data_IF_454292680443
#
_entry.id   IF_454292680443
#
_cell.length_a   1.000
_cell.length_b   1.000
_cell.length_c   1.000
_cell.angle_alpha   90.00
_cell.angle_beta   90.00
_cell.angle_gamma   90.00
#
_symmetry.space_group_name_H-M   'P 1'
#
loop_
_entity.id
_entity.type
_entity.pdbx_description
1 polymer ?
#
# COMPACT_ATOMS: atom_id res chain seq x y z
N UNK A 1 -5.38 22.45 -64.73
CA UNK A 1 -5.48 22.58 -63.39
C UNK A 1 -5.94 21.01 -62.45
N UNK A 2 -5.72 19.94 -61.86
CA UNK A 2 -5.94 19.31 -61.40
C UNK A 2 -7.08 18.22 -61.56
N UNK A 3 -6.70 16.77 -61.16
CA UNK A 3 -7.27 15.68 -62.23
C UNK A 3 -8.28 14.97 -61.31
N UNK A 4 -9.04 13.83 -62.29
CA UNK A 4 -9.34 12.94 -62.13
C UNK A 4 -9.56 12.10 -61.17
N UNK A 5 -10.85 11.88 -60.12
CA UNK A 5 -11.47 10.33 -60.44
C UNK A 5 -10.32 9.60 -60.65
N UNK A 6 -10.75 8.24 -59.69
CA UNK A 6 -10.09 7.18 -60.22
C UNK A 6 -10.69 6.20 -58.95
N UNK A 7 -12.07 5.37 -58.53
CA UNK A 7 -12.25 4.36 -57.76
C UNK A 7 -10.81 3.24 -58.31
N UNK A 8 -10.61 2.82 -57.04
CA UNK A 8 -9.59 1.60 -57.14
C UNK A 8 -10.05 0.38 -56.20
N UNK A 9 -10.64 -0.27 -56.65
CA UNK A 9 -11.30 -1.79 -55.82
C UNK A 9 -10.15 -2.31 -55.81
N UNK A 10 -9.21 -2.67 -54.73
CA UNK A 10 -8.02 -4.04 -54.28
C UNK A 10 -7.86 -4.27 -52.52
N UNK A 11 -7.23 -5.27 -52.71
CA UNK A 11 -7.95 -6.76 -52.30
C UNK A 11 -7.81 -7.26 -51.17
N UNK A 12 -8.90 -8.37 -50.24
CA UNK A 12 -8.28 -8.71 -49.34
C UNK A 12 -7.18 -9.67 -49.64
N UNK A 13 -6.46 -9.73 -48.73
CA UNK A 13 -4.65 -10.53 -48.86
C UNK A 13 -4.62 -11.05 -47.29
N UNK A 14 -5.30 -12.14 -47.04
CA UNK A 14 -4.97 -12.91 -45.86
C UNK A 14 -3.38 -12.65 -45.48
N UNK A 15 -2.38 -12.21 -44.26
CA UNK A 15 -1.25 -13.07 -44.33
C UNK A 15 -1.00 -13.47 -42.80
N UNK A 16 -1.07 -14.90 -42.33
CA UNK A 16 -0.91 -15.13 -41.17
C UNK A 16 0.43 -14.98 -40.75
N UNK A 17 0.99 -14.47 -39.29
CA UNK A 17 1.99 -13.85 -38.92
C UNK A 17 1.71 -14.05 -37.15
N UNK A 18 1.46 -15.62 -36.81
CA UNK A 18 1.51 -16.02 -35.23
C UNK A 18 2.85 -15.76 -34.85
N UNK A 19 3.16 -14.47 -34.00
CA UNK A 19 4.02 -14.04 -33.13
C UNK A 19 3.69 -14.69 -31.99
N UNK A 20 4.31 -16.04 -31.58
CA UNK A 20 4.18 -16.67 -30.08
C UNK A 20 5.24 -15.96 -29.48
N UNK A 21 4.31 -15.12 -28.75
CA UNK A 21 5.63 -14.37 -27.68
C UNK A 21 6.16 -15.06 -26.63
N UNK A 22 7.39 -16.11 -27.22
CA UNK A 22 7.99 -16.84 -25.92
C UNK A 22 8.42 -15.55 -24.68
N UNK A 23 7.30 -15.88 -23.65
CA UNK A 23 7.48 -15.04 -22.45
C UNK A 23 8.63 -15.71 -21.67
N UNK A 24 9.44 -15.02 -21.57
CA UNK A 24 10.76 -15.95 -21.08
C UNK A 24 10.21 -15.98 -19.11
N UNK A 25 9.78 -16.95 -18.64
CA UNK A 25 9.89 -17.42 -17.54
C UNK A 25 10.68 -16.43 -16.61
N UNK A 26 10.18 -15.58 -15.90
CA UNK A 26 11.26 -14.73 -15.17
C UNK A 26 10.75 -15.61 -13.89
N UNK A 27 11.40 -16.51 -13.32
CA UNK A 27 11.12 -16.98 -12.07
C UNK A 27 10.84 -15.99 -10.94
N UNK A 28 9.68 -15.96 -10.77
CA UNK A 28 9.11 -14.85 -9.72
C UNK A 28 9.78 -15.21 -8.19
N UNK A 29 10.62 -14.52 -7.84
CA UNK A 29 11.60 -14.86 -6.46
C UNK A 29 9.91 -14.81 -6.07
N UNK A 30 9.98 -16.45 -5.22
CA UNK A 30 8.73 -16.84 -3.91
C UNK A 30 8.91 -15.49 -3.42
N UNK A 31 8.07 -14.78 -2.86
CA UNK A 31 8.36 -14.31 -0.94
C UNK A 31 8.53 -14.93 -0.23
N UNK A 32 9.44 -15.30 0.32
CA UNK A 32 9.74 -16.06 1.72
C UNK A 32 9.16 -15.27 2.51
N UNK A 33 7.69 -15.74 2.87
CA UNK A 33 7.26 -15.27 3.90
C UNK A 33 8.26 -15.59 5.67
N UNK A 34 8.16 -13.98 5.57
CA UNK A 34 9.09 -13.58 6.68
C UNK A 34 8.78 -14.19 8.21
N UNK A 35 9.15 -14.70 8.70
CA UNK A 35 9.05 -15.30 10.36
C UNK A 35 8.36 -14.05 10.40
N UNK A 36 7.02 -14.63 12.23
CA UNK A 36 6.44 -13.42 12.54
C UNK A 36 7.62 -12.76 12.94
N UNK A 37 7.20 -11.26 13.34
CA UNK A 37 8.17 -10.49 14.28
C UNK A 37 8.15 -10.89 15.65
N UNK A 38 9.07 -11.21 16.60
CA UNK A 38 9.30 -11.53 17.55
C UNK A 38 10.19 -10.53 18.20
N UNK A 39 8.50 -9.59 18.87
CA UNK A 39 9.12 -8.83 19.77
C UNK A 39 8.91 -8.71 21.35
N UNK A 40 10.02 -8.41 22.19
CA UNK A 40 9.79 -8.16 23.90
C UNK A 40 8.08 -7.77 23.35
N UNK A 41 7.61 -7.84 25.18
CA UNK A 41 6.61 -7.92 25.47
C UNK A 41 5.59 -6.21 25.47
N UNK A 42 6.59 -5.53 25.91
CA UNK A 42 6.50 -4.02 26.38
C UNK A 42 6.41 -3.45 24.68
N UNK A 43 7.30 -3.99 23.81
CA UNK A 43 7.42 -3.18 22.61
C UNK A 43 5.68 -4.01 21.86
N UNK A 44 5.65 -4.69 22.21
CA UNK A 44 4.53 -5.78 21.40
C UNK A 44 3.33 -4.77 21.48
N UNK A 45 2.78 -4.28 23.16
CA UNK A 45 2.08 -3.78 23.77
C UNK A 45 2.19 -2.29 22.91
N UNK A 46 3.11 -1.63 22.84
CA UNK A 46 3.41 -0.58 22.18
C UNK A 46 2.48 -0.55 20.77
N UNK A 47 3.19 -1.50 19.67
CA UNK A 47 2.91 -1.87 18.25
C UNK A 47 1.32 -1.79 18.31
N UNK A 48 0.63 -2.88 19.28
CA UNK A 48 -0.52 -2.77 19.46
C UNK A 48 -1.37 -1.61 19.81
N UNK A 49 -1.15 -0.65 20.29
CA UNK A 49 -1.72 0.41 20.61
C UNK A 49 -1.97 1.13 19.23
N UNK A 50 -0.79 1.53 19.10
CA UNK A 50 -0.59 2.15 17.87
C UNK A 50 -1.38 1.63 16.38
N UNK A 51 -1.30 0.08 16.47
CA UNK A 51 -2.15 -0.37 15.71
C UNK A 51 -3.69 0.39 15.72
N UNK A 52 -4.08 0.09 16.75
CA UNK A 52 -5.37 0.34 17.11
C UNK A 52 -5.83 1.83 17.04
N UNK A 53 -4.58 2.54 17.63
CA UNK A 53 -4.45 4.01 17.06
C UNK A 53 -5.10 4.34 15.17
N UNK A 54 -4.31 3.85 14.79
CA UNK A 54 -4.27 3.79 12.84
C UNK A 54 -5.75 3.36 13.01
N UNK A 55 -6.36 2.14 12.97
CA UNK A 55 -7.12 1.75 12.35
C UNK A 55 -8.51 2.49 12.96
N UNK A 56 -8.77 3.45 14.37
CA UNK A 56 -9.29 4.09 14.28
C UNK A 56 -9.77 5.61 13.53
N UNK A 57 -8.29 6.07 13.48
CA UNK A 57 -8.22 6.71 12.09
C UNK A 57 -8.51 6.82 10.90
N UNK A 58 -8.34 5.49 10.26
CA UNK A 58 -8.66 5.25 9.08
C UNK A 58 -10.07 4.77 8.89
N UNK A 59 -11.02 4.19 9.73
CA UNK A 59 -12.44 4.29 10.28
C UNK A 59 -12.95 5.80 10.13
N UNK A 60 -12.34 6.55 10.76
CA UNK A 60 -12.60 7.97 11.09
C UNK A 60 -12.73 8.76 9.66
N UNK A 61 -11.61 8.46 9.01
CA UNK A 61 -11.17 9.01 7.67
C UNK A 61 -12.59 8.90 6.67
N UNK A 62 -12.74 8.00 6.60
CA UNK A 62 -14.35 7.60 5.46
C UNK A 62 -15.33 8.51 5.61
N UNK A 63 -16.04 9.26 6.93
CA UNK A 63 -17.13 9.88 7.10
C UNK A 63 -16.66 11.49 7.06
N UNK A 64 -15.08 12.08 7.13
CA UNK A 64 -14.79 13.07 6.86
C UNK A 64 -14.42 12.68 5.64
N UNK A 65 -14.04 12.39 4.84
CA UNK A 65 -13.60 12.34 3.63
C UNK A 65 -14.98 12.64 2.51
N UNK A 66 -16.05 11.76 3.07
CA UNK A 66 -17.67 11.79 2.14
C UNK A 66 -18.21 12.75 2.55
N UNK A 67 -18.37 14.11 3.78
CA UNK A 67 -18.88 14.69 3.96
C UNK A 67 -17.97 15.94 3.49
N UNK A 68 -16.89 16.10 2.90
CA UNK A 68 -15.59 16.76 2.58
C UNK A 68 -14.81 17.65 3.96
N UNK A 69 -15.19 16.93 5.44
CA UNK A 69 -14.67 17.76 6.22
C UNK A 69 -13.18 17.52 6.15
N UNK A 70 -12.50 18.65 5.76
CA UNK A 70 -11.15 18.77 5.26
C UNK A 70 -10.22 19.25 6.87
N UNK A 71 -11.11 19.88 7.41
CA UNK A 71 -9.99 19.92 8.99
C UNK A 71 -10.04 18.78 9.88
N UNK A 72 -11.09 17.73 9.40
CA UNK A 72 -11.52 16.85 10.06
C UNK A 72 -10.06 15.92 9.44
N UNK A 73 -10.23 15.71 8.26
CA UNK A 73 -9.25 14.91 7.94
C UNK A 73 -7.53 15.08 7.70
N UNK A 74 -7.49 16.40 7.79
CA UNK A 74 -6.38 17.14 8.19
C UNK A 74 -5.39 16.51 10.00
N UNK A 75 -6.74 16.94 10.59
CA UNK A 75 -6.56 16.41 12.39
C UNK A 75 -6.10 14.92 12.18
N UNK A 76 -7.02 14.24 11.45
CA UNK A 76 -6.83 12.68 11.61
C UNK A 76 -5.26 12.09 10.35
N UNK A 77 -5.02 12.62 9.74
CA UNK A 77 -3.92 12.66 8.73
C UNK A 77 -2.86 12.78 9.93
N UNK A 78 -2.27 14.17 10.27
CA UNK A 78 -1.52 14.47 11.76
C UNK A 78 -1.44 13.33 12.68
N UNK A 79 -2.43 13.06 12.82
CA UNK A 79 -2.49 12.09 14.43
C UNK A 79 -1.87 10.58 13.54
N UNK A 80 -1.97 10.05 12.39
CA UNK A 80 -1.61 8.87 12.04
C UNK A 80 -0.07 9.02 11.58
N UNK A 81 0.31 10.47 11.24
CA UNK A 81 1.73 10.36 10.71
C UNK A 81 2.33 10.58 12.05
N UNK A 82 1.89 11.08 13.10
CA UNK A 82 2.53 11.31 14.50
C UNK A 82 2.33 9.70 15.52
N UNK A 83 1.95 8.76 14.26
CA UNK A 83 1.47 7.56 15.34
C UNK A 83 2.64 6.53 15.13
N UNK A 84 3.70 6.80 14.52
CA UNK A 84 5.20 6.01 14.05
C UNK A 84 5.77 5.47 15.01
N UNK A 85 5.31 4.24 16.33
CA UNK A 85 5.45 4.50 18.04
C UNK A 85 4.87 5.63 18.68
N UNK A 86 4.26 5.74 18.39
CA UNK A 86 3.55 7.29 19.41
C UNK A 86 4.65 8.29 19.82
N UNK A 87 5.61 8.65 19.00
CA UNK A 87 6.87 9.80 19.72
C UNK A 87 7.72 8.97 20.30
N UNK A 88 8.03 7.68 20.41
CA UNK A 88 8.95 7.08 20.84
C UNK A 88 9.05 7.11 22.64
N UNK A 89 7.98 6.63 23.27
CA UNK A 89 8.09 6.74 24.76
C UNK A 89 8.73 5.33 25.35
N UNK A 90 10.20 5.24 24.27
CA UNK A 90 10.96 4.21 24.65
C UNK A 90 12.70 4.78 24.90
N UNK A 91 13.16 3.99 25.94
CA UNK A 91 14.18 4.82 26.32
C UNK A 91 15.73 4.17 25.39
N UNK A 92 16.63 4.98 25.35
CA UNK A 92 17.89 4.25 24.40
C UNK A 92 17.98 3.05 24.04
N UNK A 93 17.53 2.28 25.14
CA UNK A 93 18.04 0.83 24.93
C UNK A 93 16.98 0.32 24.07
N UNK A 94 15.44 0.46 24.37
CA UNK A 94 14.30 0.06 23.74
C UNK A 94 14.59 0.37 22.13
N UNK A 95 14.70 1.62 21.68
CA UNK A 95 15.00 1.85 20.35
C UNK A 95 15.82 1.03 19.78
N UNK A 96 17.58 1.15 20.34
CA UNK A 96 18.37 -0.05 20.26
C UNK A 96 18.12 -1.12 19.69
N UNK A 97 17.10 -1.96 20.65
CA UNK A 97 16.82 -3.43 20.58
C UNK A 97 15.45 -3.41 19.28
N UNK A 98 14.48 -2.29 19.50
CA UNK A 98 14.01 -2.23 18.40
C UNK A 98 14.21 -1.95 17.12
N UNK A 99 15.07 -1.03 16.98
CA UNK A 99 16.11 -1.52 15.41
C UNK A 99 16.42 -2.89 14.94
N UNK A 100 16.97 -3.35 16.21
CA UNK A 100 17.33 -4.69 15.55
C UNK A 100 16.39 -5.69 15.48
N UNK A 101 15.37 -5.93 16.32
CA UNK A 101 14.68 -6.32 16.03
C UNK A 101 13.28 -6.89 15.06
N UNK A 102 13.22 -5.27 14.49
CA UNK A 102 12.12 -5.48 13.18
C UNK A 102 12.73 -5.51 11.90
N UNK A 103 12.20 -6.37 10.76
CA UNK A 103 12.93 -6.24 9.82
C UNK A 103 13.18 -5.09 8.95
N UNK A 104 13.95 -5.02 8.05
CA UNK A 104 14.12 -3.34 7.64
C UNK A 104 13.29 -3.60 6.67
N UNK A 105 12.36 -4.44 6.04
CA UNK A 105 11.46 -4.19 5.64
C UNK A 105 9.81 -3.98 5.92
N UNK A 106 9.51 -4.08 6.87
CA UNK A 106 8.66 -3.52 8.44
C UNK A 106 8.66 -1.94 8.19
N UNK A 107 10.04 -1.71 8.40
CA UNK A 107 10.10 -0.57 8.57
C UNK A 107 10.17 0.45 7.85
N UNK A 108 10.54 0.09 6.43
CA UNK A 108 10.11 0.77 5.33
C UNK A 108 8.98 1.21 5.11
N UNK A 109 7.88 -0.06 4.91
CA UNK A 109 6.69 -0.33 4.54
C UNK A 109 5.80 1.11 5.38
N UNK A 110 6.07 0.85 7.14
CA UNK A 110 5.98 1.69 7.87
C UNK A 110 6.16 3.21 7.89
N UNK A 111 7.47 3.50 8.05
CA UNK A 111 7.87 5.29 7.64
C UNK A 111 6.88 5.38 6.19
N UNK A 112 6.56 4.66 4.90
CA UNK A 112 5.70 4.78 4.07
C UNK A 112 4.54 4.85 4.29
N UNK A 113 3.75 4.43 4.93
CA UNK A 113 2.63 4.40 5.42
C UNK A 113 2.67 5.94 5.90
N UNK A 114 3.14 6.32 7.44
CA UNK A 114 3.37 7.44 8.26
C UNK A 114 3.51 9.04 7.03
N UNK A 115 4.27 8.68 6.53
CA UNK A 115 4.56 9.81 5.34
C UNK A 115 3.29 10.11 4.59
N UNK A 116 2.85 9.17 4.24
CA UNK A 116 1.87 9.01 3.21
C UNK A 116 0.00 9.60 3.81
N UNK A 117 0.06 9.59 5.18
CA UNK A 117 -0.52 9.87 6.44
C UNK A 117 -0.70 11.40 6.26
N UNK A 118 0.95 12.04 6.70
CA UNK A 118 1.03 13.42 6.31
C UNK A 118 0.67 14.45 5.12
N UNK A 119 0.86 13.42 4.00
CA UNK A 119 0.75 13.68 2.70
C UNK A 119 -0.75 13.89 2.52
N UNK A 120 -1.41 13.16 3.13
CA UNK A 120 -2.84 13.14 3.02
C UNK A 120 -3.65 14.23 3.85
N UNK A 121 -2.93 14.68 4.90
CA UNK A 121 -2.87 15.98 5.41
C UNK A 121 -2.84 17.05 5.38
N UNK A 122 -1.66 17.15 4.66
CA UNK A 122 -1.11 18.47 3.62
C UNK A 122 -2.38 18.72 2.55
N UNK A 123 -2.62 17.85 1.73
CA UNK A 123 -3.69 17.78 0.92
C UNK A 123 -5.13 18.09 1.39
N UNK A 124 -5.62 17.86 2.26
CA UNK A 124 -6.50 18.12 2.91
C UNK A 124 -6.32 19.57 3.18
N UNK A 125 -5.77 20.24 4.21
CA UNK A 125 -5.34 21.42 4.10
C UNK A 125 -5.20 22.08 3.13
N UNK A 126 -5.01 21.98 1.83
CA UNK A 126 -5.31 22.19 0.70
C UNK A 126 -6.46 22.38 0.03
N UNK A 127 -7.22 21.57 0.28
CA UNK A 127 -8.78 21.63 0.00
C UNK A 127 -8.46 20.38 -1.61
N UNK A 128 -7.58 19.79 -1.66
CA UNK A 128 -7.12 18.87 -2.59
C UNK A 128 -7.88 17.54 -2.41
N UNK A 129 -9.88 17.61 -3.02
CA UNK A 129 -10.15 15.96 -2.51
C UNK A 129 -9.41 15.33 -3.32
N UNK A 130 -9.60 15.27 -4.69
CA UNK A 130 -8.58 14.11 -5.53
C UNK A 130 -7.33 13.73 -4.50
N UNK A 131 -6.28 14.24 -4.74
CA UNK A 131 -5.69 14.11 -3.55
C UNK A 131 -5.54 13.40 -2.21
N UNK A 132 -6.15 13.68 -1.81
CA UNK A 132 -6.82 13.05 -0.04
C UNK A 132 -6.88 11.72 -0.52
N UNK A 133 -7.96 11.69 -1.56
CA UNK A 133 -8.52 9.89 -2.23
C UNK A 133 -7.40 9.32 -2.92
N UNK A 134 -6.90 9.54 -3.17
CA UNK A 134 -5.36 9.25 -3.63
C UNK A 134 -4.42 8.52 -2.51
N UNK A 135 -4.17 9.72 -1.91
CA UNK A 135 -3.15 8.84 -0.37
C UNK A 135 -3.87 8.05 1.17
N UNK A 136 -5.72 8.81 1.29
CA UNK A 136 -6.69 7.31 1.77
C UNK A 136 -6.08 6.04 1.19
N UNK A 137 -6.58 5.80 -0.26
CA UNK A 137 -6.10 4.35 -1.27
C UNK A 137 -4.91 4.12 -0.75
N UNK A 138 -3.42 4.98 -0.78
CA UNK A 138 -2.37 4.69 -0.44
C UNK A 138 -1.95 4.02 0.62
N UNK A 139 -2.73 4.54 1.81
CA UNK A 139 -2.84 4.09 3.26
C UNK A 139 -3.44 2.85 3.32
N UNK A 140 -4.81 2.53 2.67
CA UNK A 140 -5.49 1.25 2.73
C UNK A 140 -4.91 0.58 1.97
N UNK A 141 -4.19 0.20 0.85
CA UNK A 141 -2.80 -0.58 0.42
C UNK A 141 -1.92 -0.33 1.24
N UNK A 142 -1.14 -0.07 1.82
CA UNK A 142 -0.29 -0.22 2.81
C UNK A 142 -0.65 -1.02 3.94
N UNK A 143 -1.44 -0.52 4.34
CA UNK A 143 -2.22 -1.95 5.34
C UNK A 143 -2.30 -2.89 5.34
N UNK A 144 -2.94 -3.72 3.74
CA UNK A 144 -3.02 -5.14 2.91
C UNK A 144 -1.21 -5.49 3.18
N UNK A 145 -0.62 -4.03 2.50
CA UNK A 145 0.90 -5.08 1.92
C UNK A 145 1.61 -5.50 3.12
N UNK A 146 1.66 -4.24 4.51
CA UNK A 146 2.33 -4.86 5.74
C UNK A 146 1.67 -6.10 6.40
N UNK A 147 0.14 -6.21 6.48
CA UNK A 147 -0.62 -7.27 7.20
C UNK A 147 0.48 -8.60 6.28
N UNK A 148 0.48 -8.63 4.75
CA UNK A 148 0.32 -9.79 4.34
C UNK A 148 1.53 -10.70 4.50
N UNK A 149 2.78 -9.35 4.78
CA UNK A 149 4.23 -10.00 4.50
C UNK A 149 4.49 -10.07 6.22
N UNK A 150 4.17 -9.63 7.23
CA UNK A 150 4.37 -9.82 8.42
C UNK A 150 3.21 -9.98 9.76
N UNK A 151 2.33 -10.06 9.70
CA UNK A 151 1.25 -10.27 10.16
C UNK A 151 0.21 -11.47 9.81
N UNK A 152 0.64 -12.23 8.47
CA UNK A 152 -0.22 -13.40 8.18
C UNK A 152 -1.08 -13.84 9.54
N UNK A 153 -0.24 -14.47 10.47
CA UNK A 153 -1.28 -15.53 11.71
C UNK A 153 -2.26 -14.89 12.25
N UNK A 154 -2.49 -13.22 11.84
CA UNK A 154 -3.41 -12.48 12.83
C UNK A 154 -4.30 -12.23 11.61
N UNK A 155 -4.19 -11.95 10.33
CA UNK A 155 -4.79 -11.53 9.18
C UNK A 155 -4.69 -12.79 8.03
N UNK A 156 -4.92 -14.08 8.42
CA UNK A 156 -5.15 -15.74 7.56
C UNK A 156 -5.75 -15.40 6.44
N UNK A 157 -7.08 -14.26 5.98
CA UNK A 157 -7.47 -14.32 4.92
C UNK A 157 -6.80 -13.10 3.87
N UNK A 158 -5.41 -12.69 4.50
CA UNK A 158 -4.35 -12.26 2.93
C UNK A 158 -3.36 -13.37 3.19
N UNK A 159 -2.74 -14.49 3.61
CA UNK A 159 -2.27 -15.81 2.92
C UNK A 159 -2.74 -15.97 1.47
N UNK A 160 -1.59 -15.25 0.57
CA UNK A 160 -1.81 -15.60 -0.71
C UNK A 160 -1.60 -17.52 -0.65
N UNK A 161 -2.79 -17.91 -0.74
CA UNK A 161 -2.93 -19.41 -1.46
C UNK A 161 -2.84 -19.11 -2.74
N UNK A 162 -1.45 -19.95 -3.15
CA UNK A 162 -1.06 -19.96 -4.55
C UNK A 162 -2.22 -20.87 -5.24
N UNK A 163 -3.30 -19.77 -5.92
CA UNK A 163 -4.18 -20.95 -6.50
C UNK A 163 -3.47 -21.74 -8.13
N UNK A 164 -3.75 -23.09 -7.81
CA UNK A 164 -3.39 -24.18 -8.68
C UNK A 164 -3.18 -23.34 -10.44
N UNK A 165 -1.91 -24.04 -11.10
CA UNK A 165 -1.91 -23.15 -11.96
C UNK A 165 -3.01 -22.83 -13.16
N UNK A 166 -3.46 -21.82 -13.58
CA UNK A 166 -3.97 -21.47 -14.53
C UNK A 166 -3.38 -21.66 -16.00
N UNK A 167 -3.55 -23.31 -16.11
CA UNK A 167 -3.07 -23.54 -17.51
C UNK A 167 -4.50 -23.35 -18.25
N UNK A 168 -3.92 -22.38 -19.08
CA UNK A 168 -5.10 -22.08 -20.42
C UNK A 168 -4.25 -22.28 -21.41
#
# INVERSE_FOLDING_TARGET
>A
MKPYLRLVLFPLCLLLASCSLHSADKKVASVVAHAPIQLDNEIHQLLQQEMQAIQTGMMSLVPAIASGDWGKVAEIGKQIEGSYLLKQKLTTEQRHTLHHSLPAGFIKLDQAFHHSAGMLAHAAEMGHSDIVNFYFYKLNTACVECHTEFASARFPMLENKQTEAHHH
#
